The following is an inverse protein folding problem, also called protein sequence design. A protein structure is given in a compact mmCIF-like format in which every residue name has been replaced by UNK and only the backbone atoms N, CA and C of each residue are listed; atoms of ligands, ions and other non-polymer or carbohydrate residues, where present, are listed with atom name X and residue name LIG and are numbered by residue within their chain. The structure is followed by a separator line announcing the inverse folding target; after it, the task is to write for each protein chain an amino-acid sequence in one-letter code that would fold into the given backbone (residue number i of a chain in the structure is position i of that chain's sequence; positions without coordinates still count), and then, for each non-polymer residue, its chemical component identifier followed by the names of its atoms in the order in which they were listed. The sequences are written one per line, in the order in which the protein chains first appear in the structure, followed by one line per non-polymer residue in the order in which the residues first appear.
data_IF_043841349230
#
_entry.id   IF_043841349230
#
_cell.length_a   1.000
_cell.length_b   1.000
_cell.length_c   1.000
_cell.angle_alpha   90.00
_cell.angle_beta   90.00
_cell.angle_gamma   90.00
#
_symmetry.space_group_name_H-M   'P 1'
#
loop_
_entity.id
_entity.type
_entity.pdbx_description
1 polymer ?
#
# COMPACT_ATOMS: atom_id res chain seq x y z
N UNK A 1 21.20 2.52 -5.30
CA UNK A 1 20.23 2.43 -6.35
C UNK A 1 19.32 0.92 -6.21
N UNK A 2 18.33 1.12 -7.24
CA UNK A 2 17.34 -0.57 -7.08
C UNK A 2 17.19 -0.60 -5.63
N UNK A 3 16.95 0.28 -4.50
CA UNK A 3 16.55 0.17 -2.91
C UNK A 3 14.72 -0.70 -3.39
N UNK A 4 15.10 -2.20 -3.03
CA UNK A 4 13.84 -3.10 -2.92
C UNK A 4 12.96 -2.43 -1.47
N UNK A 5 11.54 -2.51 -2.24
CA UNK A 5 10.08 -2.28 -1.51
C UNK A 5 8.80 -3.22 -1.60
N UNK A 6 8.22 -3.26 -0.72
CA UNK A 6 6.73 -3.83 -1.33
C UNK A 6 5.71 -3.21 -0.42
N UNK A 7 4.91 -3.93 -1.22
CA UNK A 7 3.27 -2.42 -1.44
C UNK A 7 2.83 -2.04 -0.01
N UNK A 8 3.33 -3.33 0.71
CA UNK A 8 2.59 -3.58 2.31
C UNK A 8 2.04 -4.58 2.93
N UNK A 9 0.84 -4.78 2.84
CA UNK A 9 0.29 -6.50 3.35
C UNK A 9 0.89 -7.03 3.14
N UNK A 10 1.44 -8.19 3.76
CA UNK A 10 1.80 -9.84 3.81
C UNK A 10 0.91 -11.09 4.44
N UNK A 11 0.97 -12.23 4.12
CA UNK A 11 -0.28 -13.29 4.42
C UNK A 11 0.21 -12.90 5.72
N UNK A 12 -1.06 -13.52 6.83
CA UNK A 12 -0.75 -13.45 8.00
C UNK A 12 -0.58 -15.33 8.59
N UNK A 13 0.59 -15.15 9.46
CA UNK A 13 0.93 -16.84 9.65
C UNK A 13 -0.42 -17.41 10.50
N UNK A 14 -0.61 -18.65 9.86
CA UNK A 14 -1.71 -19.88 10.05
C UNK A 14 -2.13 -19.90 11.42
N UNK A 15 -1.17 -19.40 12.29
CA UNK A 15 -1.52 -19.48 14.25
C UNK A 15 -1.85 -18.09 14.41
N UNK A 16 -1.73 -16.80 13.87
CA UNK A 16 -2.46 -15.58 14.19
C UNK A 16 -3.63 -15.61 13.60
N UNK A 17 -4.07 -15.91 12.02
CA UNK A 17 -5.18 -15.72 11.58
C UNK A 17 -5.37 -16.87 10.14
N UNK A 18 -6.38 -16.59 9.75
CA UNK A 18 -6.90 -18.21 8.74
C UNK A 18 -6.52 -17.33 7.44
N UNK A 19 -5.26 -17.63 6.84
CA UNK A 19 -4.55 -17.93 5.65
C UNK A 19 -5.68 -17.59 4.30
N UNK A 20 -5.26 -17.04 3.21
CA UNK A 20 -6.27 -16.87 2.00
C UNK A 20 -7.10 -15.85 1.96
N UNK A 21 -7.15 -15.14 3.11
CA UNK A 21 -8.14 -14.69 3.21
C UNK A 21 -7.79 -12.85 2.97
N UNK A 22 -8.57 -12.12 2.53
CA UNK A 22 -7.80 -10.22 2.58
C UNK A 22 -8.67 -10.12 4.21
N UNK A 23 -9.91 -10.72 4.11
CA UNK A 23 -10.29 -9.98 6.02
C UNK A 23 -10.27 -11.18 6.74
N UNK A 24 -8.99 -11.73 6.96
CA UNK A 24 -9.30 -12.95 8.13
C UNK A 24 -9.75 -12.96 9.45
N UNK A 25 -10.25 -13.83 10.10
CA UNK A 25 -10.62 -13.72 11.50
C UNK A 25 -9.51 -14.57 12.37
N UNK A 26 -9.27 -13.51 13.33
CA UNK A 26 -8.07 -13.85 13.94
C UNK A 26 -8.59 -15.33 14.73
N UNK A 27 -7.50 -15.71 15.15
CA UNK A 27 -7.55 -17.06 16.22
C UNK A 27 -7.41 -17.05 17.69
N UNK A 28 -6.87 -16.00 17.93
CA UNK A 28 -6.83 -15.07 19.53
C UNK A 28 -7.09 -13.97 19.76
N UNK A 29 -7.17 -14.48 20.93
CA UNK A 29 -8.18 -13.19 21.79
C UNK A 29 -6.99 -12.46 22.99
N UNK A 30 -7.37 -11.20 23.12
CA UNK A 30 -6.73 -10.64 24.21
C UNK A 30 -5.89 -10.61 24.24
N UNK A 31 -5.09 -10.77 25.56
CA UNK A 31 -3.09 -10.92 25.51
C UNK A 31 -2.41 -11.71 24.85
N UNK A 32 -3.20 -12.88 24.14
CA UNK A 32 -2.25 -14.15 23.37
C UNK A 32 -2.55 -13.42 21.72
N UNK A 33 -3.32 -13.04 21.73
CA UNK A 33 -3.22 -11.98 20.05
C UNK A 33 -2.63 -10.71 20.12
N UNK A 34 -2.64 -10.13 21.65
CA UNK A 34 -1.38 -8.98 20.93
C UNK A 34 0.05 -9.63 20.92
N UNK A 35 -0.08 -10.96 21.81
CA UNK A 35 1.40 -11.34 21.24
C UNK A 35 1.48 -12.18 20.29
N UNK A 36 0.91 -12.52 19.81
CA UNK A 36 0.64 -13.40 17.99
C UNK A 36 0.79 -12.41 17.38
N UNK A 37 0.08 -10.87 17.14
CA UNK A 37 0.57 -9.81 16.36
C UNK A 37 1.82 -9.60 16.57
N UNK A 38 2.56 -9.24 17.35
CA UNK A 38 4.26 -9.01 17.53
C UNK A 38 4.67 -9.50 17.33
N UNK A 39 4.73 -11.25 17.14
CA UNK A 39 5.71 -12.20 16.93
C UNK A 39 5.40 -12.47 15.57
N UNK A 40 4.46 -12.15 14.79
CA UNK A 40 4.00 -11.99 13.21
C UNK A 40 5.17 -11.07 12.91
N UNK A 41 4.78 -9.78 13.37
CA UNK A 41 5.33 -8.72 13.20
C UNK A 41 6.74 -8.88 13.04
N UNK A 42 7.86 -9.57 14.22
CA UNK A 42 8.82 -9.42 14.06
C UNK A 42 9.58 -10.76 13.07
N UNK A 43 8.67 -11.79 12.98
CA UNK A 43 8.90 -12.74 12.00
C UNK A 43 9.33 -12.23 10.34
N UNK A 44 8.25 -11.95 10.16
CA UNK A 44 8.19 -10.68 8.33
C UNK A 44 9.28 -9.35 8.45
N UNK A 45 9.45 -8.94 9.74
CA UNK A 45 10.64 -8.27 9.38
C UNK A 45 11.98 -9.45 9.03
N UNK A 46 12.01 -9.99 10.02
CA UNK A 46 13.34 -10.93 9.38
C UNK A 46 13.12 -11.57 7.89
N UNK A 47 11.87 -12.12 7.83
CA UNK A 47 12.01 -12.68 6.06
C UNK A 47 12.39 -11.78 5.28
N UNK A 48 11.94 -10.53 5.65
CA UNK A 48 12.03 -9.60 4.89
C UNK A 48 13.50 -9.03 4.51
N UNK A 49 14.42 -8.84 5.85
CA UNK A 49 15.41 -8.43 5.77
C UNK A 49 16.65 -9.54 4.93
N UNK A 50 16.12 -10.69 5.38
CA UNK A 50 16.26 -12.42 4.95
C UNK A 50 16.53 -12.20 3.04
N UNK A 51 15.76 -12.12 2.41
CA UNK A 51 15.10 -11.80 1.63
C UNK A 51 15.68 -10.48 1.14
N UNK A 52 16.42 -9.67 1.71
CA UNK A 52 17.28 -8.66 0.66
C UNK A 52 16.87 -7.50 0.46
N UNK A 53 15.44 -7.42 1.30
CA UNK A 53 14.47 -6.05 1.56
C UNK A 53 15.25 -4.92 2.03
N UNK A 54 15.26 -3.45 1.02
CA UNK A 54 16.27 -2.63 1.57
C UNK A 54 15.29 -1.95 2.60
N UNK A 55 13.90 -1.41 2.13
CA UNK A 55 13.15 -0.45 3.18
C UNK A 55 11.76 -1.78 3.28
N UNK A 56 11.56 -1.90 4.67
CA UNK A 56 10.98 -3.26 5.21
C UNK A 56 10.00 -2.60 5.88
N UNK A 57 8.93 -3.37 6.13
CA UNK A 57 7.41 -3.17 6.53
C UNK A 57 6.87 -3.81 7.69
N UNK A 58 6.19 -3.53 9.01
CA UNK A 58 5.66 -4.13 9.55
C UNK A 58 4.38 -5.42 8.97
N UNK A 59 4.61 -5.46 7.34
CA UNK A 59 3.83 -6.24 6.76
C UNK A 59 1.96 -6.50 6.90
N UNK A 60 1.38 -5.25 7.90
CA UNK A 60 0.04 -4.97 8.56
C UNK A 60 -0.48 -6.46 9.12
N UNK A 61 0.83 -6.84 9.91
CA UNK A 61 0.44 -8.04 10.64
C UNK A 61 -0.91 -7.32 11.90
N UNK A 62 -0.44 -6.74 12.46
CA UNK A 62 -1.29 -6.15 13.64
C UNK A 62 -2.98 -5.55 13.11
N UNK A 63 -3.04 -5.74 11.76
CA UNK A 63 -4.38 -4.91 11.04
C UNK A 63 -4.86 -6.17 10.49
N UNK A 64 -6.54 -6.37 10.55
CA UNK A 64 -7.40 -7.52 10.05
C UNK A 64 -7.42 -7.20 8.81
N UNK A 65 -7.71 -5.82 8.20
CA UNK A 65 -7.74 -5.36 6.38
C UNK A 65 -7.46 -3.61 7.22
N UNK A 66 -6.48 -3.14 5.74
CA UNK A 66 -5.85 -2.23 5.74
C UNK A 66 -6.48 -0.76 5.44
N UNK A 67 -7.51 -0.70 5.51
CA UNK A 67 -8.59 0.49 5.74
C UNK A 67 -9.19 -0.05 7.31
N UNK A 68 -9.92 -0.85 7.08
CA UNK A 68 -10.60 -0.98 9.39
C UNK A 68 -9.26 -1.03 10.15
N UNK A 69 -8.45 -1.32 10.03
CA UNK A 69 -7.19 -0.88 11.08
C UNK A 69 -7.42 0.22 11.40
N UNK A 70 -7.21 1.12 10.36
CA UNK A 70 -7.78 2.42 10.58
C UNK A 70 -8.58 3.26 11.35
N UNK A 71 -10.13 2.57 11.00
CA UNK A 71 -11.32 3.47 10.79
C UNK A 71 -11.49 2.79 12.49
N UNK A 72 -10.85 1.25 13.06
CA UNK A 72 -11.38 1.10 14.15
C UNK A 72 -10.90 1.95 15.56
N UNK A 73 -9.78 2.58 14.96
CA UNK A 73 -9.33 4.05 15.99
C UNK A 73 -10.10 5.19 16.18
N UNK A 74 -11.10 5.34 15.33
CA UNK A 74 -11.65 6.89 14.68
C UNK A 74 -12.89 6.75 15.90
N UNK A 75 -13.54 7.50 16.59
CA UNK A 75 -14.60 8.01 17.22
C UNK A 75 -15.38 8.54 15.69
N UNK A 76 -16.80 8.75 16.12
CA UNK A 76 -17.92 8.87 15.26
C UNK A 76 -18.10 8.00 14.32
N UNK A 77 -17.83 7.04 14.13
CA UNK A 77 -17.99 5.76 13.08
C UNK A 77 -18.49 4.31 14.01
N UNK A 78 -20.00 4.17 13.02
CA UNK A 78 -20.53 2.87 13.98
C UNK A 78 -20.05 1.42 12.92
N UNK A 79 -19.81 0.40 14.04
CA UNK A 79 -19.15 -0.88 13.26
C UNK A 79 -20.27 -2.01 13.38
N UNK A 80 -21.29 -1.55 14.26
CA UNK A 80 -22.02 -2.46 14.14
C UNK A 80 -23.39 -2.88 13.78
N UNK A 81 -24.16 -1.07 13.29
CA UNK A 81 -24.71 -1.22 12.35
C UNK A 81 -24.73 -0.86 10.69
N UNK A 82 -23.39 -1.96 10.05
CA UNK A 82 -23.14 -1.69 8.95
C UNK A 82 -23.99 -1.69 7.94
N UNK A 83 -23.67 -0.50 6.99
CA UNK A 83 -24.64 -1.14 5.54
C UNK A 83 -24.09 -1.57 3.98
N UNK A 84 -25.29 -1.98 3.74
CA UNK A 84 -24.30 -2.71 2.26
C UNK A 84 -24.39 -1.49 1.33
N UNK A 85 -22.83 -1.18 0.47
CA UNK A 85 -22.48 -0.41 -0.34
C UNK A 85 -21.71 -0.61 -1.71
N UNK A 86 -21.39 -0.27 -2.48
CA UNK A 86 -20.78 -0.73 -3.31
C UNK A 86 -19.26 -0.15 -3.70
N UNK A 87 -18.41 -0.92 -3.18
CA UNK A 87 -16.91 -0.21 -3.69
C UNK A 87 -16.63 -0.12 -4.65
N UNK A 88 -15.72 0.75 -5.18
CA UNK A 88 -15.01 1.00 -6.24
C UNK A 88 -15.56 0.87 -7.78
N UNK A 89 -17.22 1.91 -7.52
CA UNK A 89 -17.92 2.41 -8.52
C UNK A 89 -18.29 1.08 -9.06
N UNK A 90 -18.91 -0.03 -7.25
CA UNK A 90 -19.37 -0.93 -7.78
C UNK A 90 -18.47 -2.58 -8.21
N UNK A 91 -17.58 -1.97 -8.50
CA UNK A 91 -16.96 -3.52 -8.61
C UNK A 91 -17.62 -4.62 -7.65
N UNK A 92 -17.79 -4.66 -6.39
CA UNK A 92 -18.19 -5.07 -5.86
C UNK A 92 -18.93 -4.90 -4.49
N UNK A 93 -19.83 -5.64 -3.42
CA UNK A 93 -20.56 -4.72 -2.56
C UNK A 93 -19.91 -5.68 -1.20
N UNK A 94 -19.95 -4.75 -0.27
CA UNK A 94 -19.32 -5.09 0.67
C UNK A 94 -19.96 -4.22 2.07
N UNK A 95 -20.33 -4.61 3.18
CA UNK A 95 -20.79 -4.50 4.81
C UNK A 95 -19.85 -3.85 5.41
N UNK A 96 -20.30 -2.12 4.88
CA UNK A 96 -19.41 -0.84 5.69
C UNK A 96 -19.63 -0.21 6.72
N UNK A 97 -18.95 0.13 7.34
CA UNK A 97 -19.47 0.76 8.72
C UNK A 97 -20.17 2.67 8.28
N UNK A 98 -20.41 3.05 9.31
CA UNK A 98 -21.34 4.57 8.50
C UNK A 98 -20.58 5.31 9.92
N UNK A 99 -20.44 6.49 9.21
CA UNK A 99 -19.85 7.85 10.14
C UNK A 99 -21.16 8.34 10.93
N UNK A 100 -21.51 8.60 11.98
CA UNK A 100 -22.53 8.79 12.75
C UNK A 100 -22.75 10.25 13.32
N UNK A 101 -21.27 10.76 13.43
CA UNK A 101 -20.93 12.00 14.59
C UNK A 101 -19.72 12.77 13.64
N UNK A 102 -18.99 13.57 14.34
CA UNK A 102 -17.84 14.62 14.54
C UNK A 102 -16.63 12.65 14.70
N UNK A 103 -15.66 13.07 13.47
CA UNK A 103 -14.48 11.98 13.86
C UNK A 103 -13.15 12.82 14.71
N UNK A 104 -13.22 11.88 15.49
CA UNK A 104 -11.20 12.41 16.14
C UNK A 104 -10.85 10.81 16.15
N UNK A 105 -9.50 10.68 16.47
CA UNK A 105 -8.66 10.04 16.85
C UNK A 105 -8.74 9.18 18.32
N UNK A 106 -9.33 8.26 18.60
CA UNK A 106 -9.31 7.49 20.07
C UNK A 106 -8.21 7.87 20.52
N UNK A 107 -6.58 7.64 19.78
CA UNK A 107 -5.37 7.86 20.31
C UNK A 107 -4.37 7.53 18.98
N UNK A 108 -3.30 6.95 19.74
CA UNK A 108 -2.74 6.28 18.77
C UNK A 108 -2.80 5.20 17.82
N UNK A 109 -2.75 5.44 16.17
CA UNK A 109 -3.15 3.99 15.60
C UNK A 109 -2.54 2.81 15.49
N UNK A 110 -1.26 3.18 14.62
CA UNK A 110 -0.02 2.58 14.12
C UNK A 110 0.97 2.71 15.48
N UNK A 111 0.97 3.15 16.64
CA UNK A 111 2.28 3.20 17.38
C UNK A 111 3.18 2.24 18.13
N UNK A 112 1.89 0.73 18.15
CA UNK A 112 2.76 -0.21 19.00
C UNK A 112 3.73 -1.12 17.82
N UNK A 113 3.09 -1.39 16.67
CA UNK A 113 3.62 -1.84 15.95
C UNK A 113 4.98 -1.30 15.20
N UNK A 114 4.24 0.09 14.84
CA UNK A 114 5.79 0.87 14.17
C UNK A 114 6.90 0.94 15.52
N UNK A 115 6.56 1.16 16.44
CA UNK A 115 7.76 1.17 17.65
C UNK A 115 8.71 -0.23 17.91
N UNK A 116 7.46 -1.06 17.51
CA UNK A 116 8.29 -2.36 17.52
C UNK A 116 8.82 -2.88 16.43
N UNK A 117 8.78 -2.76 15.49
CA UNK A 117 9.13 -2.82 14.09
C UNK A 117 10.56 -2.02 13.94
N UNK A 118 10.28 -0.93 14.45
CA UNK A 118 11.58 0.25 14.59
C UNK A 118 12.85 -0.60 15.57
N UNK A 119 12.64 -1.03 16.59
CA UNK A 119 13.03 -1.35 17.77
C UNK A 119 13.95 -3.06 16.76
N UNK A 120 12.99 -3.18 15.85
CA UNK A 120 13.55 -4.83 15.47
C UNK A 120 14.29 -5.00 14.19
N UNK A 121 14.78 -3.53 13.51
CA UNK A 121 15.40 -3.59 12.02
C UNK A 121 16.20 -2.52 12.03
N UNK A 122 17.38 -2.31 11.65
CA UNK A 122 18.10 -1.23 11.26
C UNK A 122 17.74 -0.49 9.75
N UNK A 123 17.39 -1.25 9.35
CA UNK A 123 16.96 -0.91 7.39
C UNK A 123 15.31 0.74 7.86
N UNK A 124 15.78 0.74 6.84
CA UNK A 124 14.25 2.13 6.40
C UNK A 124 13.39 1.38 6.69
N UNK A 125 12.44 1.73 7.83
CA UNK A 125 11.47 1.24 8.30
C UNK A 125 10.06 2.17 7.25
N UNK A 126 9.06 1.38 6.37
CA UNK A 126 7.57 1.78 6.05
C UNK A 126 6.93 1.75 6.57
N UNK A 127 6.14 2.40 7.38
CA UNK A 127 4.47 2.41 7.57
C UNK A 127 3.43 2.92 6.52
N UNK A 128 2.46 1.54 6.34
CA UNK A 128 1.03 2.18 5.09
C UNK A 128 0.07 2.40 6.17
N UNK A 129 -0.89 3.34 5.41
CA UNK A 129 -2.08 3.89 5.97
C UNK A 129 -2.46 3.90 4.68
N UNK A 130 -4.30 4.15 4.72
CA UNK A 130 -5.04 4.00 3.87
C UNK A 130 -5.17 5.74 3.31
N UNK A 131 -5.09 5.81 2.60
CA UNK A 131 -5.74 7.28 1.98
C UNK A 131 -6.79 8.08 1.69
N UNK A 132 -7.16 9.10 2.13
CA UNK A 132 -8.17 9.95 2.32
C UNK A 132 -9.80 9.33 1.50
N UNK A 133 -9.14 9.31 -0.03
CA UNK A 133 -10.05 8.51 -1.00
C UNK A 133 -10.19 7.64 -0.80
N UNK A 134 -9.56 6.65 -0.80
CA UNK A 134 -9.80 5.28 -0.78
C UNK A 134 -10.62 5.01 0.85
N UNK A 135 -10.74 5.96 1.79
CA UNK A 135 -11.22 5.78 2.87
C UNK A 135 -12.93 5.79 2.76
N UNK A 136 -13.09 7.08 1.74
CA UNK A 136 -14.34 7.86 1.69
C UNK A 136 -15.10 6.52 0.47
N UNK A 137 -14.53 5.86 0.11
CA UNK A 137 -14.99 5.12 -0.99
C UNK A 137 -15.24 3.67 -0.26
N UNK A 138 -14.83 3.66 1.31
CA UNK A 138 -15.22 2.02 1.96
C UNK A 138 -15.91 2.37 3.35
N UNK A 139 -16.25 3.56 3.04
CA UNK A 139 -17.33 3.93 4.15
C UNK A 139 -18.29 4.89 4.02
N UNK A 140 -19.94 4.63 4.75
CA UNK A 140 -20.75 4.91 4.63
C UNK A 140 -20.90 6.29 5.52
N UNK A 141 -21.14 7.26 4.95
CA UNK A 141 -21.81 8.63 5.42
C UNK A 141 -23.21 9.50 6.04
N UNK A 142 -23.49 9.45 6.79
CA UNK A 142 -24.86 9.97 7.35
C UNK A 142 -24.48 10.71 8.48
N UNK A 143 -23.13 12.04 8.55
CA UNK A 143 -23.25 12.81 9.38
C UNK A 143 -22.53 13.89 8.21
N UNK A 144 -21.59 14.79 8.07
CA UNK A 144 -20.92 15.57 7.29
C UNK A 144 -21.82 15.67 5.25
N UNK A 145 -22.11 14.69 4.80
CA UNK A 145 -23.32 14.98 3.81
C UNK A 145 -22.63 15.26 2.90
N UNK A 146 -21.08 15.34 2.39
CA UNK A 146 -20.01 16.12 1.58
C UNK A 146 -18.80 15.23 1.76
N UNK A 147 -18.83 14.60 0.35
CA UNK A 147 -17.47 13.67 -0.06
C UNK A 147 -16.07 14.44 0.39
N UNK A 148 -16.05 15.85 -0.14
CA UNK A 148 -14.62 16.07 0.11
C UNK A 148 -14.92 16.69 1.54
N UNK A 149 -15.71 16.99 2.15
CA UNK A 149 -15.04 17.51 3.56
C UNK A 149 -15.00 16.71 4.35
N UNK A 150 -15.61 15.19 4.47
CA UNK A 150 -14.95 13.46 4.98
C UNK A 150 -13.92 13.54 4.35
N UNK A 151 -13.79 13.47 3.48
CA UNK A 151 -11.89 12.95 2.89
C UNK A 151 -11.22 13.97 3.71
N UNK A 152 -11.06 15.40 3.54
CA UNK A 152 -10.22 16.19 3.99
C UNK A 152 -10.50 15.85 5.84
N UNK A 153 -11.35 16.16 6.30
CA UNK A 153 -11.63 15.35 7.62
C UNK A 153 -10.77 14.16 7.89
N UNK A 154 -10.49 13.00 6.89
CA UNK A 154 -9.95 11.73 7.25
C UNK A 154 -8.66 12.19 6.55
N UNK A 155 -8.03 13.53 6.22
CA UNK A 155 -6.94 13.96 5.69
C UNK A 155 -6.20 14.40 6.64
N UNK A 156 -7.13 14.98 7.52
CA UNK A 156 -6.11 15.76 8.86
C UNK A 156 -5.78 14.54 9.87
N UNK A 157 -6.65 13.49 10.02
CA UNK A 157 -6.55 12.40 11.22
C UNK A 157 -5.40 11.45 10.98
N UNK A 158 -5.60 11.31 9.51
CA UNK A 158 -4.03 10.27 8.78
C UNK A 158 -2.70 11.23 9.13
N UNK A 159 -2.79 12.44 9.16
CA UNK A 159 -1.72 13.88 9.19
C UNK A 159 -1.33 13.65 10.64
N UNK A 160 -2.41 13.49 11.57
CA UNK A 160 -1.99 13.51 12.80
C UNK A 160 -1.22 11.83 13.09
N UNK A 161 -1.47 11.00 12.83
CA UNK A 161 -0.85 9.74 13.06
C UNK A 161 0.17 9.85 12.03
N UNK A 162 0.55 10.30 10.69
CA UNK A 162 1.92 10.40 10.50
C UNK A 162 3.07 10.91 11.01
N UNK A 163 2.67 12.30 11.24
CA UNK A 163 3.58 13.03 11.73
C UNK A 163 3.99 12.11 13.22
N UNK A 164 3.05 11.81 14.38
CA UNK A 164 3.65 11.03 15.33
C UNK A 164 4.42 9.67 14.82
N UNK A 165 4.05 8.83 13.77
CA UNK A 165 5.29 7.89 13.00
C UNK A 165 5.84 8.46 12.90
N UNK A 166 6.34 9.25 12.16
CA UNK A 166 7.69 10.13 11.47
C UNK A 166 8.57 10.46 13.07
N UNK A 167 7.70 10.85 14.38
CA UNK A 167 8.70 10.83 15.51
C UNK A 167 9.02 9.48 15.81
N UNK A 168 8.41 8.86 15.63
CA UNK A 168 8.62 7.04 16.15
C UNK A 168 9.69 6.06 15.76
N UNK A 169 10.18 7.15 14.54
CA UNK A 169 11.28 6.89 13.77
C UNK A 169 11.16 5.86 12.14
N UNK A 170 9.70 6.38 11.97
CA UNK A 170 9.49 5.66 10.27
C UNK A 170 9.88 6.93 9.27
N UNK A 171 10.73 5.76 8.45
CA UNK A 171 11.49 6.41 7.62
C UNK A 171 11.05 6.76 5.78
N UNK A 172 9.75 6.19 5.93
CA UNK A 172 8.27 6.02 4.49
C UNK A 172 6.95 5.88 5.26
N UNK A 173 6.21 7.00 4.52
CA UNK A 173 4.88 7.02 5.28
C UNK A 173 4.30 7.10 4.05
N UNK A 174 3.72 5.53 3.62
CA UNK A 174 2.79 5.56 2.50
C UNK A 174 1.13 5.94 2.75
N UNK A 175 0.51 6.24 1.69
CA UNK A 175 -0.36 6.01 1.27
C UNK A 175 -1.04 5.37 0.39
N UNK A 176 -2.57 4.32 0.70
CA UNK A 176 -2.52 3.52 -0.23
C UNK A 176 -4.20 4.02 -0.67
N UNK A 177 -3.98 4.48 -1.82
CA UNK A 177 -4.94 5.25 -2.53
C UNK A 177 -5.44 4.43 -4.06
N UNK A 178 -5.93 2.88 -4.17
CA UNK A 178 -6.73 2.11 -5.17
C UNK A 178 -8.28 2.96 -5.80
N UNK A 179 -8.07 3.64 -4.96
CA UNK A 179 -9.30 4.35 -5.68
C UNK A 179 -8.93 5.11 -6.61
N UNK A 180 -7.79 5.89 -6.71
CA UNK A 180 -7.38 6.70 -7.87
C UNK A 180 -7.60 6.07 -8.91
N UNK A 181 -7.50 5.00 -9.41
CA UNK A 181 -7.65 4.01 -10.70
C UNK A 181 -9.22 4.16 -11.36
N UNK A 182 -9.90 4.88 -9.96
CA UNK A 182 -11.54 4.31 -10.59
C UNK A 182 -12.47 5.87 -10.58
N UNK A 183 -11.90 6.83 -9.65
CA UNK A 183 -12.59 8.21 -9.76
C UNK A 183 -11.18 8.98 -10.42
N UNK A 184 -10.63 8.85 -11.61
CA UNK A 184 -9.76 10.17 -12.15
C UNK A 184 -10.28 11.41 -12.08
N UNK A 185 -11.08 12.19 -12.22
CA UNK A 185 -11.52 13.18 -11.49
C UNK A 185 -11.34 13.77 -11.07
N UNK A 186 -12.12 13.04 -9.93
CA UNK A 186 -12.63 12.96 -8.20
C UNK A 186 -10.61 13.04 -7.69
N UNK A 187 -9.97 12.50 -8.54
CA UNK A 187 -8.27 12.59 -7.71
C UNK A 187 -7.56 14.23 -8.53
N UNK A 188 -8.03 14.64 -9.55
CA UNK A 188 -7.25 16.02 -10.28
C UNK A 188 -8.64 16.75 -9.60
N UNK A 189 -9.67 17.00 -9.53
CA UNK A 189 -10.44 17.51 -8.48
C UNK A 189 -10.21 17.64 -6.77
N UNK A 190 -10.38 16.82 -5.88
CA UNK A 190 -9.83 16.71 -4.84
C UNK A 190 -9.18 16.07 -4.25
N UNK A 191 -8.59 14.87 -4.88
CA UNK A 191 -8.01 13.93 -4.13
C UNK A 191 -6.69 14.32 -4.07
N UNK A 192 -5.89 14.94 -4.93
CA UNK A 192 -4.60 15.39 -4.50
C UNK A 192 -4.31 16.47 -3.17
N UNK A 193 -5.49 16.97 -3.14
CA UNK A 193 -5.41 18.13 -2.07
C UNK A 193 -5.75 17.34 -1.02
N UNK A 194 -6.67 16.46 -0.59
CA UNK A 194 -6.60 15.17 0.76
C UNK A 194 -5.25 14.99 0.88
N UNK A 195 -4.22 14.30 -0.44
CA UNK A 195 -2.95 13.56 -0.20
C UNK A 195 -2.30 14.86 0.53
N UNK A 196 -2.21 15.99 0.31
CA UNK A 196 -1.61 17.33 0.17
C UNK A 196 -1.71 17.61 2.13
N UNK A 197 -3.23 16.82 2.67
CA UNK A 197 -3.34 17.41 3.71
C UNK A 197 -2.81 16.49 4.94
N UNK A 198 -2.94 15.41 4.49
CA UNK A 198 -2.16 13.72 4.79
C UNK A 198 -0.95 14.17 4.88
N UNK A 199 -0.24 14.61 4.31
CA UNK A 199 1.15 14.66 4.48
C UNK A 199 1.90 15.68 4.92
N UNK A 200 0.92 16.84 5.13
CA UNK A 200 1.31 17.97 5.44
C UNK A 200 2.29 17.96 7.10
N UNK A 201 3.41 18.75 6.59
CA UNK A 201 4.20 19.17 7.36
C UNK A 201 5.39 17.63 8.07
N UNK A 202 5.51 16.87 7.06
CA UNK A 202 5.91 15.89 7.16
C UNK A 202 7.53 15.97 6.47
N UNK A 203 8.56 15.42 6.52
CA UNK A 203 9.94 15.44 6.49
C UNK A 203 10.61 14.42 6.01
N UNK A 204 9.85 12.98 6.60
CA UNK A 204 10.13 11.49 5.79
C UNK A 204 9.86 11.44 4.42
N UNK A 205 10.09 10.40 3.84
CA UNK A 205 9.75 10.16 2.66
C UNK A 205 8.38 9.77 2.08
N UNK A 206 7.52 10.28 1.83
CA UNK A 206 5.92 10.34 1.84
C UNK A 206 5.68 9.51 -0.03
N UNK A 207 4.88 8.82 0.47
CA UNK A 207 4.44 7.33 -0.96
C UNK A 207 2.90 7.98 -0.92
N UNK A 208 2.96 7.40 -2.33
CA UNK A 208 0.94 6.77 -2.58
C UNK A 208 1.63 5.64 -3.21
N UNK A 209 0.48 4.75 -2.67
CA UNK A 209 0.62 2.99 -4.01
C UNK A 209 -0.53 3.27 -4.42
N UNK A 210 -0.70 3.24 -5.41
CA UNK A 210 -1.99 2.76 -6.52
C UNK A 210 -1.76 1.68 -7.51
N UNK A 211 -2.30 0.75 -7.25
CA UNK A 211 -2.70 -0.61 -7.90
C UNK A 211 -4.17 -1.08 -8.52
N UNK A 212 -4.20 -2.08 -9.14
CA UNK A 212 -5.37 -2.29 -9.86
C UNK A 212 -5.63 -3.30 -9.01
N UNK A 213 -5.67 -3.61 -7.41
CA UNK A 213 -6.19 -4.34 -6.26
C UNK A 213 -5.17 -5.82 -6.46
N UNK A 214 -5.73 -6.65 -5.18
CA UNK A 214 -5.03 -7.59 -5.02
C UNK A 214 -5.27 -9.10 -5.98
N UNK A 215 -4.88 -9.63 -6.53
CA UNK A 215 -5.14 -10.90 -6.69
C UNK A 215 -6.17 -11.62 -6.82
N UNK A 216 -7.60 -11.19 -5.90
CA UNK A 216 -8.51 -11.58 -5.58
C UNK A 216 -9.52 -11.74 -6.64
N UNK A 217 -10.24 -12.64 -6.77
CA UNK A 217 -11.13 -12.49 -7.85
C UNK A 217 -12.23 -11.58 -8.71
N UNK A 218 -12.94 -10.80 -7.73
CA UNK A 218 -13.13 -9.60 -8.18
C UNK A 218 -12.28 -8.73 -8.86
N UNK A 219 -11.25 -8.64 -8.27
CA UNK A 219 -10.06 -7.25 -9.17
C UNK A 219 -9.72 -8.43 -10.51
N UNK A 220 -9.52 -9.82 -10.61
CA UNK A 220 -9.08 -10.34 -11.51
C UNK A 220 -10.40 -10.01 -12.68
N UNK A 221 -11.43 -10.12 -12.57
CA UNK A 221 -12.79 -10.21 -13.70
C UNK A 221 -13.09 -8.86 -14.00
N UNK A 222 -12.70 -7.58 -13.14
CA UNK A 222 -12.46 -6.71 -13.50
C UNK A 222 -11.53 -5.83 -14.50
N UNK A 223 -10.31 -6.67 -13.88
CA UNK A 223 -8.82 -6.50 -15.35
C UNK A 223 -9.74 -6.84 -16.26
N UNK A 224 -10.21 -7.82 -16.35
CA UNK A 224 -10.45 -8.42 -17.92
C UNK A 224 -11.32 -7.47 -18.82
N UNK A 225 -12.17 -6.48 -17.74
CA UNK A 225 -12.70 -5.75 -18.69
C UNK A 225 -12.23 -4.22 -19.15
N UNK A 226 -10.96 -4.17 -19.00
CA UNK A 226 -9.86 -3.09 -18.63
C UNK A 226 -9.58 -3.02 -20.22
N UNK A 227 -9.59 -4.07 -20.93
CA UNK A 227 -9.18 -4.11 -22.66
C UNK A 227 -7.60 -4.58 -22.68
N UNK A 228 -7.33 -4.33 -23.60
CA UNK A 228 -5.73 -4.61 -23.98
C UNK A 228 -4.56 -3.56 -23.19
N UNK A 229 -5.05 -2.62 -23.04
CA UNK A 229 -3.74 -1.20 -22.28
C UNK A 229 -4.26 -0.78 -21.10
N UNK A 230 -4.39 -0.77 -19.91
CA UNK A 230 -4.82 -0.30 -18.84
C UNK A 230 -4.01 1.02 -18.40
N UNK A 231 -4.78 2.26 -18.92
CA UNK A 231 -4.37 3.13 -19.06
C UNK A 231 -4.90 4.60 -18.23
N UNK A 232 -5.42 3.92 -16.70
CA UNK A 232 -5.64 5.07 -15.67
C UNK A 232 -4.83 5.63 -15.51
N UNK A 233 -3.67 5.31 -15.57
CA UNK A 233 -2.33 6.52 -14.60
C UNK A 233 -2.61 7.16 -15.94
N UNK A 234 -2.59 7.61 -17.09
CA UNK A 234 -2.24 8.26 -17.64
C UNK A 234 -3.27 9.38 -17.81
N UNK A 235 -4.05 9.81 -17.06
CA UNK A 235 -5.35 10.59 -16.36
C UNK A 235 -4.91 11.42 -15.14
N UNK A 236 -4.03 10.12 -14.00
CA UNK A 236 -3.70 10.81 -12.57
C UNK A 236 -2.17 11.10 -12.53
N UNK A 237 -1.42 10.72 -13.14
CA UNK A 237 0.27 10.85 -13.12
C UNK A 237 0.73 12.22 -13.23
N UNK A 238 0.19 12.46 -14.30
CA UNK A 238 0.56 14.35 -14.26
C UNK A 238 0.10 15.70 -13.32
N UNK A 239 -0.84 14.65 -12.31
CA UNK A 239 -1.16 15.54 -11.47
C UNK A 239 -0.28 14.96 -10.44
N UNK A 240 -0.25 14.10 -9.95
CA UNK A 240 0.95 13.93 -8.81
C UNK A 240 2.17 13.72 -9.48
N UNK A 241 3.04 14.12 -10.36
CA UNK A 241 4.12 14.47 -10.87
C UNK A 241 4.12 16.05 -10.57
N UNK A 242 2.94 16.56 -10.73
CA UNK A 242 3.41 18.24 -9.58
C UNK A 242 2.66 18.03 -8.27
N UNK A 243 2.61 17.18 -7.56
CA UNK A 243 2.19 17.13 -6.31
C UNK A 243 3.49 17.17 -5.29
N UNK A 244 3.38 17.42 -4.11
CA UNK A 244 4.44 17.58 -2.85
C UNK A 244 4.85 15.94 -2.46
N UNK A 245 4.11 14.68 -3.02
CA UNK A 245 3.92 13.30 -2.69
C UNK A 245 5.60 13.37 -3.78
N UNK A 246 6.61 12.46 -2.30
CA UNK A 246 7.43 12.29 -3.48
C UNK A 246 7.95 10.93 -4.19
N UNK A 247 6.97 9.69 -3.80
CA UNK A 247 7.11 8.28 -4.24
C UNK A 247 5.72 8.12 -5.17
N UNK A 248 6.16 7.35 -6.04
CA UNK A 248 4.65 7.27 -6.69
C UNK A 248 4.58 5.33 -7.25
N UNK A 249 3.91 4.96 -6.77
CA UNK A 249 3.94 3.31 -7.30
C UNK A 249 2.91 3.19 -8.62
N UNK A 250 3.79 2.12 -9.46
CA UNK A 250 2.69 1.42 -10.27
C UNK A 250 2.73 -0.13 -10.22
N UNK A 251 1.44 -0.62 -11.13
CA UNK A 251 2.21 -2.08 -11.01
C UNK A 251 2.51 -2.22 -12.91
N UNK A 252 3.25 -3.14 -13.31
CA UNK A 252 4.13 -3.38 -14.13
C UNK A 252 4.29 -4.45 -14.94
N UNK A 253 5.28 -5.36 -13.97
CA UNK A 253 5.17 -6.76 -14.17
C UNK A 253 3.86 -7.63 -14.52
N UNK A 254 3.63 -8.68 -15.92
CA UNK A 254 2.63 -9.04 -16.39
C UNK A 254 1.05 -8.23 -16.05
N UNK A 255 1.52 -7.22 -16.07
CA UNK A 255 0.09 -6.39 -16.45
C UNK A 255 -0.28 -5.45 -17.48
N UNK A 256 -1.30 -4.93 -17.76
CA UNK A 256 -1.91 -4.43 -19.01
C UNK A 256 -1.13 -2.90 -19.03
N UNK A 257 -0.35 -2.02 -18.39
CA UNK A 257 0.28 -0.96 -18.03
C UNK A 257 1.12 -0.50 -19.14
N UNK A 258 0.78 0.09 -19.80
CA UNK A 258 1.78 0.99 -20.55
C UNK A 258 3.00 1.16 -19.88
N UNK A 259 4.39 0.94 -20.12
CA UNK A 259 4.99 1.14 -19.31
C UNK A 259 5.85 2.40 -19.81
N UNK A 260 5.88 2.83 -20.87
CA UNK A 260 5.91 4.47 -21.24
C UNK A 260 5.59 5.33 -20.29
N UNK A 261 4.30 5.08 -19.48
CA UNK A 261 3.34 6.06 -18.58
C UNK A 261 3.94 6.18 -17.20
N UNK A 262 4.93 5.50 -17.28
CA UNK A 262 6.27 5.96 -15.62
C UNK A 262 7.10 7.19 -16.14
N UNK A 263 7.01 7.45 -17.57
CA UNK A 263 7.46 9.20 -18.10
C UNK A 263 6.77 10.36 -17.52
N UNK A 264 5.54 9.86 -17.19
CA UNK A 264 4.63 10.86 -16.84
C UNK A 264 4.92 11.19 -15.46
N UNK A 265 6.12 10.41 -14.43
CA UNK A 265 5.88 10.66 -13.33
C UNK A 265 7.58 11.50 -12.87
N UNK A 266 7.60 12.06 -14.11
CA UNK A 266 9.25 13.00 -14.21
C UNK A 266 8.90 14.06 -12.75
N UNK A 267 10.20 13.36 -12.36
CA UNK A 267 10.62 14.08 -10.92
C UNK A 267 10.63 13.31 -9.97
N UNK A 268 9.81 12.52 -10.01
CA UNK A 268 9.38 11.45 -8.70
C UNK A 268 10.23 10.06 -8.98
N UNK A 269 10.45 9.94 -7.37
CA UNK A 269 10.87 8.59 -7.13
C UNK A 269 9.95 7.57 -7.32
N UNK A 270 9.96 6.41 -8.57
CA UNK A 270 9.28 5.59 -9.18
C UNK A 270 8.98 4.13 -7.94
N UNK A 271 7.81 3.05 -7.60
CA UNK A 271 7.71 2.37 -6.71
C UNK A 271 7.36 1.06 -8.25
N UNK A 272 8.31 0.68 -8.85
CA UNK A 272 7.87 0.03 -10.59
C UNK A 272 7.45 -1.66 -9.91
N UNK A 273 6.70 -1.96 -10.14
CA UNK A 273 6.06 -3.54 -9.73
C UNK A 273 5.91 -4.86 -10.77
N UNK A 274 7.53 -5.32 -9.80
CA UNK A 274 8.49 -5.72 -10.49
C UNK A 274 8.00 -7.59 -9.87
N UNK A 275 6.52 -7.96 -9.51
CA UNK A 275 6.35 -9.00 -8.47
C UNK A 275 4.74 -9.05 -9.19
N UNK A 276 4.34 -10.11 -9.63
CA UNK A 276 3.26 -10.19 -9.72
C UNK A 276 2.18 -10.33 -8.52
N UNK A 277 1.31 -10.32 -8.16
CA UNK A 277 0.55 -10.60 -7.10
C UNK A 277 -0.78 -11.09 -6.97
N UNK A 278 -1.20 -11.38 -9.14
CA UNK A 278 -2.59 -12.16 -8.96
C UNK A 278 -1.49 -13.67 -9.49
N UNK A 279 -0.86 -14.06 -9.30
CA UNK A 279 -0.56 -14.93 -9.54
C UNK A 279 0.33 -16.14 -8.59
N UNK A 280 0.44 -17.25 -8.63
CA UNK A 280 1.12 -18.18 -7.95
C UNK A 280 2.28 -18.51 -8.36
N UNK A 281 2.88 -18.35 -9.45
CA UNK A 281 4.31 -18.09 -10.38
C UNK A 281 4.97 -17.35 -9.89
N UNK A 282 6.02 -18.02 -9.11
CA UNK A 282 7.15 -17.03 -8.79
C UNK A 282 8.16 -16.80 -9.77
N UNK A 283 8.66 -15.18 -9.70
CA UNK A 283 9.22 -14.67 -10.81
C UNK A 283 10.07 -15.41 -10.94
N UNK A 284 11.55 -15.32 -11.89
CA UNK A 284 12.82 -15.63 -11.68
C UNK A 284 13.63 -14.27 -11.25
N UNK A 285 14.62 -14.50 -10.62
CA UNK A 285 15.69 -13.16 -10.62
C UNK A 285 15.90 -12.36 -11.74
N UNK A 286 16.20 -13.45 -13.11
CA UNK A 286 16.18 -12.65 -14.37
C UNK A 286 14.80 -11.82 -14.72
N UNK A 287 13.37 -12.23 -14.68
CA UNK A 287 12.59 -11.52 -14.82
C UNK A 287 12.38 -10.66 -14.12
N UNK A 288 12.97 -10.53 -12.53
CA UNK A 288 13.05 -9.21 -12.07
C UNK A 288 13.70 -8.03 -12.65
N UNK A 289 14.87 -8.62 -12.95
CA UNK A 289 16.09 -7.83 -13.33
C UNK A 289 15.39 -7.15 -14.81
N UNK A 290 14.97 -7.88 -15.73
CA UNK A 290 14.37 -7.40 -16.62
C UNK A 290 13.31 -6.61 -16.68
N UNK A 291 12.90 -6.60 -15.95
CA UNK A 291 11.22 -5.79 -16.08
C UNK A 291 12.29 -4.09 -15.52
N UNK A 292 13.30 -4.41 -14.26
CA UNK A 292 14.06 -3.48 -13.78
C UNK A 292 14.28 -2.51 -15.08
N UNK A 293 15.35 -3.67 -16.04
CA UNK A 293 15.92 -2.79 -17.01
C UNK A 293 14.63 -2.15 -18.21
N UNK A 294 13.64 -2.51 -18.69
CA UNK A 294 12.63 -2.03 -18.92
C UNK A 294 12.07 -1.13 -18.37
N UNK A 295 11.95 -0.55 -17.50
CA UNK A 295 11.68 0.46 -16.36
C UNK A 295 12.71 1.78 -16.86
N UNK A 296 13.82 1.63 -16.91
CA UNK A 296 15.04 2.10 -17.09
C UNK A 296 14.99 3.11 -18.38
N UNK A 297 14.08 2.56 -19.25
CA UNK A 297 13.84 3.19 -20.45
C UNK A 297 13.20 4.70 -20.16
N UNK A 298 12.68 4.68 -19.19
CA UNK A 298 11.77 5.71 -18.59
C UNK A 298 12.04 6.30 -17.29
N UNK A 299 12.79 5.77 -16.23
CA UNK A 299 13.22 5.65 -14.63
C UNK A 299 14.57 6.00 -14.75
N UNK A 300 14.95 7.49 -14.18
CA UNK A 300 16.34 7.10 -14.16
C UNK A 300 16.56 6.46 -12.77
N UNK A 301 17.68 5.58 -12.91
CA UNK A 301 18.31 4.72 -11.99
C UNK A 301 17.98 4.83 -10.91
N UNK A 302 18.25 6.31 -9.85
CA UNK A 302 18.55 6.43 -8.73
C UNK A 302 17.57 7.19 -8.11
N UNK A 303 16.34 7.18 -9.03
CA UNK A 303 14.55 6.82 -9.06
C UNK A 303 13.78 5.96 -8.70
N UNK A 304 14.53 4.59 -9.29
CA UNK A 304 13.83 3.69 -9.19
C UNK A 304 13.70 2.43 -8.14
N UNK A 305 12.79 2.17 -7.87
CA UNK A 305 12.71 0.83 -6.35
C UNK A 305 11.92 0.00 -6.90
N UNK A 306 12.26 -1.04 -7.15
CA UNK A 306 11.74 -1.97 -7.97
C UNK A 306 10.38 -2.77 -6.36
N UNK A 307 9.50 -3.06 -6.83
CA UNK A 307 8.66 -3.12 -5.70
C UNK A 307 7.38 -4.16 -5.87
N UNK A 308 6.56 -4.49 -5.08
CA UNK A 308 5.53 -5.40 -5.70
C UNK A 308 4.14 -5.06 -6.41
N UNK A 309 3.67 -5.60 -7.29
CA UNK A 309 2.67 -4.82 -7.84
C UNK A 309 1.68 -4.36 -6.78
N UNK A 310 1.26 -5.20 -5.90
CA UNK A 310 -0.41 -4.35 -5.02
C UNK A 310 0.63 -5.11 -3.71
N UNK A 311 -0.53 -5.38 -2.63
CA UNK A 311 -0.27 -5.86 -1.56
C UNK A 311 -0.38 -7.38 -1.58
N UNK A 312 0.14 -8.18 -0.80
CA UNK A 312 0.87 -9.69 -0.88
C UNK A 312 -0.61 -10.87 0.23
N UNK A 313 -1.40 -10.05 0.89
CA UNK A 313 -1.72 -10.39 1.80
C UNK A 313 -2.94 -11.89 1.85
N UNK A 314 -3.97 -11.92 0.60
CA UNK A 314 -4.42 -13.29 0.16
C UNK A 314 -3.39 -14.02 -0.20
N UNK A 315 -2.25 -14.14 -0.40
CA UNK A 315 -1.04 -14.97 -0.69
C UNK A 315 -1.39 -15.93 0.13
N UNK A 316 -0.39 -16.92 0.07
CA UNK A 316 -0.22 -18.38 -0.02
C UNK A 316 1.51 -17.57 0.66
N UNK A 317 1.38 -17.98 2.14
CA UNK A 317 2.73 -17.37 2.80
C UNK A 317 4.07 -17.83 2.24
N UNK A 318 4.63 -19.31 1.62
CA UNK A 318 5.87 -19.94 1.35
C UNK A 318 5.70 -19.08 -0.53
N UNK A 319 4.43 -18.91 -1.00
CA UNK A 319 4.91 -18.37 -2.61
C UNK A 319 4.75 -17.11 -2.07
N UNK A 320 4.74 -16.33 -1.23
CA UNK A 320 4.83 -14.67 -0.76
C UNK A 320 6.61 -14.80 -0.59
N UNK A 321 6.78 -15.44 0.16
CA UNK A 321 8.17 -15.51 0.75
C UNK A 321 9.26 -15.75 -0.24
N UNK A 322 8.79 -16.81 -1.01
CA UNK A 322 9.58 -17.21 -2.34
C UNK A 322 9.81 -16.03 -3.32
N UNK A 323 8.49 -15.46 -3.71
CA UNK A 323 8.24 -14.08 -4.35
C UNK A 323 9.49 -12.68 -4.43
N UNK A 324 9.36 -12.62 -2.41
CA UNK A 324 10.12 -11.73 -1.94
C UNK A 324 11.71 -11.85 -2.32
N UNK A 325 12.00 -13.61 -2.32
CA UNK A 325 13.25 -13.93 -2.24
C UNK A 325 13.73 -13.28 -3.58
N UNK A 326 12.69 -13.85 -4.78
CA UNK A 326 13.37 -13.06 -6.09
C UNK A 326 13.22 -11.87 -6.23
N UNK A 327 12.62 -10.81 -5.63
CA UNK A 327 12.58 -9.51 -5.72
C UNK A 327 14.30 -8.73 -5.34
N UNK A 328 14.19 -9.63 -4.07
CA UNK A 328 15.70 -8.91 -3.41
C UNK A 328 17.26 -9.42 -4.64
N UNK A 329 16.72 -11.08 -5.04
CA UNK A 329 17.83 -11.60 -6.14
C UNK A 329 18.06 -10.82 -7.03
N UNK A 330 16.82 -10.58 -8.05
CA UNK A 330 16.43 -9.69 -9.16
C UNK A 330 17.14 -8.27 -9.28
N UNK A 331 16.43 -8.21 -7.91
CA UNK A 331 17.38 -6.32 -7.85
C UNK A 331 18.80 -6.12 -7.67
N UNK A 332 19.60 -7.26 -6.69
CA UNK A 332 20.92 -7.52 -6.67
C UNK A 332 21.46 -7.97 -7.99
N UNK A 333 20.95 -8.53 -8.70
CA UNK A 333 21.28 -8.63 -10.48
C UNK A 333 21.45 -7.48 -11.14
N UNK A 334 20.32 -6.52 -11.04
CA UNK A 334 20.07 -5.28 -11.65
C UNK A 334 20.92 -4.30 -10.98
N UNK A 335 21.86 -4.27 -9.87
CA UNK A 335 22.75 -3.54 -9.34
C UNK A 335 24.39 -3.90 -10.05
N UNK A 336 24.03 -5.16 -9.92
CA UNK A 336 25.19 -5.56 -10.80
C UNK A 336 25.65 -5.08 -12.52
N UNK A 337 24.42 -5.38 -12.89
CA UNK A 337 24.36 -4.99 -14.50
C UNK A 337 24.23 -3.94 -14.90
N UNK A 338 23.38 -2.82 -14.16
CA UNK A 338 23.75 -1.36 -14.43
C UNK A 338 24.03 -0.21 -13.11
N UNK A 339 24.42 -1.17 -11.41
CA UNK A 339 24.56 0.15 -10.92
C UNK A 339 25.68 0.46 -11.44
N UNK A 340 26.57 0.35 -11.88
CA UNK A 340 28.33 1.14 -12.13
C UNK A 340 29.04 1.12 -11.25
N UNK A 341 30.00 0.61 -11.27
CA UNK A 341 31.56 0.68 -10.20
C UNK A 341 31.48 2.16 -9.91
N UNK A 342 31.37 2.23 -8.69
CA UNK A 342 31.86 3.52 -7.63
C UNK A 342 33.18 3.81 -8.28
#
# INVERSE_FOLDING_TARGET
MFQTTIAGSLPKPFWLAEPGKLWPDWRATGADLARAKRDATVLWLKELEDAGIDIVTDGEQSRQHFVHGFLEAVEGIDFEHKVKMGIRDNRYEAMVPVVVGPLRLKGRVHQVEARLARAHTKKKLKITMPGPMTIVDTIADRHYGDKVKLAMTFAELLNQEARALEKDGVDVIQFDEPAFNVYMDEVKAWGIDALHCAIKGLRCTTAVHICYGYGIKANIDWKETLGQEWRQYEEIFPALAKSRIKQVSLECIHSHVPPQLMALLKGKDVMVGVIDVASDKVETPAEVAATIGLALKYVPKNRLFPCTNCGMAPMNREIALAKLKALGAGAALARKKWGGRK
#
